data_IF_128295890141
#
_entry.id   IF_128295890141
#
_cell.length_a   1.000
_cell.length_b   1.000
_cell.length_c   1.000
_cell.angle_alpha   90.00
_cell.angle_beta   90.00
_cell.angle_gamma   90.00
#
_symmetry.space_group_name_H-M   'P 1'
#
loop_
_entity.id
_entity.type
_entity.pdbx_description
1 polymer ?
#
# COMPACT_ATOMS: atom_id res chain seq x y z
N UNK A 1 -12.85 0.98 14.18
CA UNK A 1 -11.90 1.97 14.42
C UNK A 1 -10.75 1.49 12.84
N UNK A 2 -10.76 3.19 12.21
CA UNK A 2 -9.91 2.46 11.03
C UNK A 2 -8.72 2.70 11.74
N UNK A 3 -7.86 0.91 11.84
CA UNK A 3 -7.14 0.81 12.12
C UNK A 3 -5.88 1.28 10.55
N UNK A 4 -5.39 2.40 10.74
CA UNK A 4 -4.03 2.45 9.63
C UNK A 4 -2.78 2.11 10.37
N UNK A 5 -1.58 1.47 9.54
CA UNK A 5 -0.41 0.91 9.75
C UNK A 5 0.47 1.55 8.83
N UNK A 6 1.57 2.69 9.64
CA UNK A 6 2.72 3.23 8.84
C UNK A 6 3.62 2.78 9.30
N UNK A 7 4.56 1.83 8.07
CA UNK A 7 5.71 1.55 8.10
C UNK A 7 6.32 2.02 7.15
N UNK A 8 7.85 2.17 7.70
CA UNK A 8 9.03 2.79 7.17
C UNK A 8 10.13 1.87 6.36
N UNK A 9 9.84 1.25 5.08
CA UNK A 9 10.66 0.31 4.76
C UNK A 9 11.86 1.01 3.46
N UNK A 10 12.99 0.81 3.66
CA UNK A 10 14.29 1.38 2.79
C UNK A 10 14.31 3.15 2.47
N UNK A 11 13.46 3.63 4.13
CA UNK A 11 13.50 5.04 3.13
C UNK A 11 11.88 5.46 2.61
N UNK A 12 11.43 3.86 2.77
CA UNK A 12 10.15 5.06 1.88
C UNK A 12 8.90 4.68 2.82
N UNK A 13 8.17 5.67 3.18
CA UNK A 13 6.73 5.85 3.83
C UNK A 13 5.84 4.12 2.79
N UNK A 14 5.29 3.80 3.49
CA UNK A 14 3.80 2.68 3.43
C UNK A 14 3.16 2.37 4.14
N UNK A 15 1.72 3.18 4.31
CA UNK A 15 0.47 2.90 4.46
C UNK A 15 -0.34 2.09 4.31
N UNK A 16 -0.55 1.28 5.34
CA UNK A 16 -1.74 -0.04 4.87
C UNK A 16 -2.76 0.29 5.59
N UNK A 17 -4.38 0.59 4.80
CA UNK A 17 -5.42 1.37 6.07
C UNK A 17 -6.51 0.58 4.86
N UNK A 18 -7.60 0.71 5.30
CA UNK A 18 -8.88 -0.14 5.06
C UNK A 18 -9.61 1.48 4.47
N UNK A 19 -9.81 0.99 3.22
CA UNK A 19 -10.78 2.24 2.29
C UNK A 19 -11.92 1.87 2.04
N UNK A 20 -12.90 2.43 2.87
CA UNK A 20 -14.47 2.22 3.18
C UNK A 20 -15.15 2.78 1.67
N UNK A 21 -14.36 3.66 0.69
CA UNK A 21 -14.71 3.71 -0.39
C UNK A 21 -14.82 2.77 -1.61
N UNK A 22 -13.65 1.87 -1.25
CA UNK A 22 -13.90 0.13 -2.48
C UNK A 22 -15.16 -0.66 -2.15
N UNK A 23 -16.21 -0.07 -2.90
CA UNK A 23 -17.37 -0.92 -3.53
C UNK A 23 -17.25 -1.89 -4.27
N UNK A 24 -17.75 -3.03 -3.71
CA UNK A 24 -17.23 -4.48 -4.38
C UNK A 24 -17.77 -4.60 -6.02
N UNK A 25 -17.41 -5.04 -6.91
CA UNK A 25 -17.26 -6.65 -6.96
C UNK A 25 -16.57 -7.46 -7.66
N UNK A 26 -15.07 -7.55 -6.76
CA UNK A 26 -13.84 -8.23 -7.36
C UNK A 26 -13.12 -8.76 -6.25
N UNK A 27 -13.39 -9.54 -5.11
CA UNK A 27 -12.65 -10.66 -4.58
C UNK A 27 -11.53 -10.04 -3.84
N UNK A 28 -11.47 -8.53 -2.88
CA UNK A 28 -10.99 -7.93 -2.29
C UNK A 28 -11.28 -8.11 -0.81
N UNK A 29 -10.79 -9.41 -0.26
CA UNK A 29 -11.58 -9.67 1.04
C UNK A 29 -11.68 -8.90 2.01
N UNK A 30 -11.29 -7.22 2.00
CA UNK A 30 -11.06 -6.93 3.29
C UNK A 30 -11.13 -5.06 3.15
N UNK A 31 -11.55 -4.33 1.93
CA UNK A 31 -11.39 -3.52 1.59
C UNK A 31 -9.84 -2.54 1.79
N UNK A 32 -8.62 -3.64 1.86
CA UNK A 32 -7.23 -3.23 2.44
C UNK A 32 -6.66 -2.64 1.08
N UNK A 33 -5.94 -1.25 1.75
CA UNK A 33 -5.27 -0.24 0.27
C UNK A 33 -3.80 -0.66 0.93
N UNK A 34 -2.81 -0.66 0.29
CA UNK A 34 -1.42 -0.03 0.50
C UNK A 34 -1.45 1.39 -0.62
N UNK A 35 -0.74 2.31 0.26
CA UNK A 35 -0.16 3.54 0.27
C UNK A 35 1.18 3.56 -0.02
N UNK A 36 1.91 3.44 -0.87
CA UNK A 36 3.02 3.99 -1.16
C UNK A 36 3.83 5.41 -1.13
N UNK A 37 4.53 5.86 -0.47
CA UNK A 37 4.54 7.39 -1.01
C UNK A 37 5.97 7.58 -1.12
N UNK A 38 6.00 7.84 -2.51
CA UNK A 38 7.40 8.36 -3.30
C UNK A 38 7.95 9.43 -3.53
N UNK A 39 8.43 10.41 -2.38
CA UNK A 39 8.69 11.54 -2.41
C UNK A 39 9.71 12.09 -3.28
N UNK A 40 10.75 10.76 -4.03
CA UNK A 40 11.73 11.37 -5.01
C UNK A 40 11.67 11.22 -5.71
N UNK A 41 10.20 10.05 -6.40
CA UNK A 41 9.71 10.00 -7.79
C UNK A 41 10.96 8.75 -8.82
N UNK A 42 11.47 8.29 -8.07
CA UNK A 42 12.39 7.65 -8.05
C UNK A 42 12.23 5.60 -7.85
N UNK A 43 10.97 5.63 -7.20
CA UNK A 43 10.68 4.48 -6.71
C UNK A 43 9.98 3.51 -7.80
N UNK A 44 11.14 2.05 -8.00
CA UNK A 44 11.13 1.12 -9.15
C UNK A 44 9.80 0.34 -8.97
N UNK A 45 9.24 -0.29 -9.92
CA UNK A 45 8.04 -1.51 -9.85
C UNK A 45 9.01 -2.73 -9.37
N UNK A 46 10.75 -3.00 -9.51
CA UNK A 46 10.76 -4.18 -8.69
C UNK A 46 11.11 -3.63 -6.98
N UNK A 47 10.68 -3.02 -6.74
CA UNK A 47 11.07 -1.94 -5.29
C UNK A 47 9.50 -2.48 -4.53
N UNK A 48 8.75 -1.62 -5.62
CA UNK A 48 7.02 -1.65 -5.28
C UNK A 48 6.93 -3.34 -4.95
N UNK A 49 7.31 -4.30 -5.65
CA UNK A 49 6.93 -5.53 -5.93
C UNK A 49 8.01 -6.40 -4.34
N UNK A 50 9.02 -5.74 -4.25
CA UNK A 50 9.76 -6.44 -2.81
C UNK A 50 8.86 -6.02 -1.51
N UNK A 51 8.62 -4.65 -1.71
CA UNK A 51 7.25 -3.86 -0.64
C UNK A 51 6.04 -4.71 -0.31
N UNK A 52 5.66 -4.98 -1.34
CA UNK A 52 4.67 -5.90 -1.43
C UNK A 52 4.35 -7.44 -1.01
N UNK A 53 5.49 -8.25 -1.23
CA UNK A 53 5.50 -9.36 -1.38
C UNK A 53 6.47 -9.36 0.68
N UNK A 54 7.18 -8.44 1.12
CA UNK A 54 7.23 -7.92 2.66
C UNK A 54 5.82 -7.54 3.25
N UNK A 55 5.29 -6.98 2.77
CA UNK A 55 4.00 -6.62 3.63
C UNK A 55 3.16 -8.15 3.54
N UNK A 56 3.06 -9.22 2.35
CA UNK A 56 2.32 -10.13 2.36
C UNK A 56 2.94 -11.61 3.58
N UNK A 57 4.54 -11.36 3.49
CA UNK A 57 5.41 -12.37 3.87
C UNK A 57 4.82 -11.92 5.68
N UNK A 58 4.48 -10.84 6.28
CA UNK A 58 4.83 -10.44 7.47
C UNK A 58 3.57 -10.10 8.07
N UNK A 59 2.52 -10.94 7.31
CA UNK A 59 0.97 -10.66 7.33
C UNK A 59 0.38 -9.72 7.36
N UNK A 60 0.72 -8.10 7.58
CA UNK A 60 0.18 -7.24 7.19
C UNK A 60 -1.00 -6.59 6.25
N UNK A 61 -0.73 -7.28 5.10
CA UNK A 61 -1.95 -7.90 3.82
C UNK A 61 -1.97 -9.46 3.90
N UNK A 62 -3.63 -9.99 3.54
CA UNK A 62 -3.47 -11.25 3.32
C UNK A 62 -3.94 -11.77 2.07
N UNK A 63 -3.49 -10.65 1.17
CA UNK A 63 -3.64 -11.08 0.02
C UNK A 63 -2.35 -10.52 -0.70
N UNK A 64 -1.51 -10.86 -1.85
CA UNK A 64 -0.88 -10.08 -3.09
C UNK A 64 -1.29 -9.16 -3.96
N UNK A 65 -2.27 -9.62 -3.84
CA UNK A 65 -3.48 -9.02 -4.79
C UNK A 65 -3.91 -7.60 -4.39
N UNK A 66 -3.92 -7.57 -3.27
CA UNK A 66 -4.00 -6.19 -2.19
C UNK A 66 -4.25 -4.81 -3.09
N UNK A 67 -5.09 -4.20 -3.42
CA UNK A 67 -4.34 -3.18 -4.18
C UNK A 67 -3.83 -1.62 -3.79
N UNK A 68 -3.18 -1.25 -4.54
CA UNK A 68 -1.84 -0.21 -4.04
C UNK A 68 -1.54 0.79 -5.23
N UNK A 69 -1.13 1.73 -4.60
CA UNK A 69 -1.33 3.57 -4.79
C UNK A 69 0.05 4.10 -4.53
N UNK A 70 0.73 4.39 -5.62
CA UNK A 70 1.93 5.04 -5.55
C UNK A 70 1.45 6.34 -5.69
N UNK A 71 1.77 7.20 -4.21
CA UNK A 71 1.39 8.37 -4.22
C UNK A 71 2.67 9.37 -4.38
N UNK A 72 2.80 10.05 -5.40
CA UNK A 72 4.03 10.85 -5.86
C UNK A 72 4.45 12.31 -5.40
N UNK A 73 4.57 13.37 -5.31
CA UNK A 73 5.44 14.34 -4.83
C UNK A 73 3.89 15.48 -5.13
N UNK A 74 3.88 15.75 -6.64
CA UNK A 74 3.06 16.02 -7.46
C UNK A 74 1.42 15.66 -7.05
N UNK A 75 1.17 14.45 -6.59
CA UNK A 75 0.16 14.24 -6.03
C UNK A 75 -0.80 14.26 -5.26
N UNK A 76 -0.05 15.57 -4.27
CA UNK A 76 -0.26 15.77 -3.10
C UNK A 76 -0.87 17.60 -3.26
N UNK A 77 -1.52 18.22 -4.06
CA UNK A 77 -1.71 19.42 -4.05
C UNK A 77 -3.43 19.81 -3.47
#
# INVERSE_FOLDING_TARGET
>A
MDESKLLFLNGVAVEVKEDPSIHYPSGSWLRTVVYIYDGLDDIGEKEIQSIMEYLYNEGFIMDRRTAMKVIKKDDTE
#
